data_IF_715407569917
#
_entry.id   IF_715407569917
#
_cell.length_a   1.000
_cell.length_b   1.000
_cell.length_c   1.000
_cell.angle_alpha   90.00
_cell.angle_beta   90.00
_cell.angle_gamma   90.00
#
_symmetry.space_group_name_H-M   'P 1'
#
loop_
_entity.id
_entity.type
_entity.pdbx_description
1 polymer ?
#
# COMPACT_ATOMS: atom_id res chain seq x y z
N UNK A 1 2.32 4.60 1.24
CA UNK A 1 3.27 3.76 0.32
C UNK A 1 4.79 4.44 0.56
N UNK A 2 5.15 5.99 0.64
CA UNK A 2 6.36 6.12 0.96
C UNK A 2 7.00 6.16 2.51
N UNK A 3 6.50 6.54 2.89
CA UNK A 3 6.70 6.29 5.01
C UNK A 3 6.93 4.52 4.96
N UNK A 4 6.33 4.02 4.11
CA UNK A 4 6.44 2.51 4.95
C UNK A 4 7.71 1.98 4.05
N UNK A 5 8.45 2.51 2.92
CA UNK A 5 9.66 1.91 2.55
C UNK A 5 10.61 2.70 3.05
N UNK A 6 10.42 4.33 3.82
CA UNK A 6 11.58 4.09 4.64
C UNK A 6 11.40 3.98 6.03
N UNK A 7 10.05 2.99 6.63
CA UNK A 7 10.41 2.15 7.40
C UNK A 7 11.08 0.34 7.43
N UNK A 8 10.62 -0.11 6.32
CA UNK A 8 11.15 -0.97 5.39
C UNK A 8 12.74 -0.87 5.47
N UNK A 9 13.17 0.03 4.98
CA UNK A 9 14.62 0.20 4.83
C UNK A 9 15.58 0.78 6.08
N UNK A 10 14.50 1.64 6.89
CA UNK A 10 15.35 1.68 8.37
C UNK A 10 15.44 0.30 9.00
N UNK A 11 14.66 -0.46 9.33
CA UNK A 11 14.63 -1.89 9.94
C UNK A 11 16.10 -2.44 9.05
N UNK A 12 16.43 -2.66 7.83
CA UNK A 12 17.29 -3.38 6.97
C UNK A 12 18.41 -2.70 7.27
N UNK A 13 18.61 -0.87 7.87
CA UNK A 13 19.67 -0.68 8.14
C UNK A 13 20.18 -0.74 9.64
N UNK A 14 19.53 -1.33 10.19
CA UNK A 14 19.61 -1.44 11.98
C UNK A 14 20.71 -2.96 12.10
N UNK A 15 20.25 -3.90 11.20
CA UNK A 15 20.81 -5.17 11.45
C UNK A 15 22.19 -5.32 10.95
N UNK A 16 22.66 -4.38 10.13
CA UNK A 16 24.50 -4.44 9.40
C UNK A 16 25.48 -4.48 10.37
N UNK A 17 25.15 -3.93 11.72
CA UNK A 17 26.19 -3.76 12.40
C UNK A 17 26.71 -4.94 13.40
N UNK A 18 26.56 -6.15 13.21
CA UNK A 18 26.78 -7.37 14.31
C UNK A 18 27.26 -8.85 13.01
N UNK A 19 28.04 -8.90 12.48
CA UNK A 19 28.52 -9.92 11.79
C UNK A 19 30.03 -10.50 11.94
N UNK A 20 30.72 -11.33 12.87
CA UNK A 20 31.80 -11.35 12.51
C UNK A 20 33.43 -10.66 12.96
N UNK A 21 33.17 -11.51 14.26
CA UNK A 21 34.41 -11.41 14.71
C UNK A 21 34.85 -13.31 14.76
N UNK A 22 35.06 -13.56 13.18
CA UNK A 22 35.47 -14.49 12.64
C UNK A 22 37.55 -14.51 12.03
N UNK A 23 38.36 -15.02 13.27
CA UNK A 23 39.71 -15.09 12.67
C UNK A 23 39.87 -15.59 11.22
N UNK A 24 40.47 -15.06 10.59
CA UNK A 24 41.19 -15.63 9.59
C UNK A 24 41.09 -15.28 8.14
N UNK A 25 41.87 -14.98 7.13
CA UNK A 25 42.36 -14.50 5.82
C UNK A 25 41.05 -13.07 5.41
N UNK A 26 41.44 -12.08 6.39
CA UNK A 26 40.80 -10.47 6.13
C UNK A 26 41.21 -9.84 5.30
N UNK A 27 42.02 -9.43 4.40
CA UNK A 27 42.65 -8.73 3.42
C UNK A 27 42.14 -9.14 2.32
N UNK A 28 41.85 -10.33 1.58
CA UNK A 28 41.13 -10.08 0.71
C UNK A 28 39.58 -9.84 0.45
N UNK A 29 38.75 -10.20 1.58
CA UNK A 29 37.68 -10.29 1.68
C UNK A 29 37.38 -8.40 1.88
N UNK A 30 37.94 -7.74 2.23
CA UNK A 30 37.87 -6.08 2.56
C UNK A 30 38.33 -5.39 1.29
N UNK A 31 38.83 -5.74 0.13
CA UNK A 31 39.24 -5.03 -1.13
C UNK A 31 37.87 -5.12 -1.66
N UNK A 32 37.43 -6.48 -1.92
CA UNK A 32 36.21 -6.99 -2.68
C UNK A 32 35.42 -6.15 -2.56
N UNK A 33 34.51 -5.93 -0.89
CA UNK A 33 33.22 -5.78 -0.08
C UNK A 33 33.63 -3.61 -0.56
N UNK A 34 34.73 -3.07 -0.49
CA UNK A 34 35.36 -1.79 -0.59
C UNK A 34 34.82 -1.51 -1.83
N UNK A 35 35.41 -2.43 -3.42
CA UNK A 35 34.71 -2.02 -4.49
C UNK A 35 33.33 -2.45 -4.68
N UNK A 36 32.76 -3.48 -4.46
CA UNK A 36 31.30 -3.32 -4.22
C UNK A 36 30.44 -2.13 -4.04
N UNK A 37 30.88 -1.60 -3.03
CA UNK A 37 30.41 -0.05 -2.42
C UNK A 37 30.66 0.85 -3.18
N UNK A 38 31.72 0.73 -3.76
CA UNK A 38 31.98 2.01 -4.76
C UNK A 38 31.03 1.55 -5.83
N UNK A 39 31.07 0.68 -6.83
CA UNK A 39 30.10 0.83 -7.77
C UNK A 39 28.40 0.47 -8.05
N UNK A 40 27.90 0.00 -6.27
CA UNK A 40 26.67 0.62 -5.76
C UNK A 40 26.54 1.87 -5.86
N UNK A 41 27.28 2.77 -4.99
CA UNK A 41 27.57 4.19 -5.41
C UNK A 41 27.34 5.08 -6.67
N UNK A 42 27.90 4.91 -7.65
CA UNK A 42 28.43 5.20 -9.10
C UNK A 42 27.17 4.15 -10.06
N UNK A 43 26.68 3.80 -9.81
CA UNK A 43 24.96 3.20 -9.96
C UNK A 43 24.13 3.76 -9.86
N UNK A 44 23.84 4.22 -8.23
CA UNK A 44 22.49 5.22 -7.82
C UNK A 44 23.11 6.76 -8.43
N UNK A 45 23.97 7.24 -8.40
CA UNK A 45 24.86 8.71 -9.33
C UNK A 45 24.12 8.75 -10.49
N UNK A 46 24.51 7.75 -11.38
CA UNK A 46 23.46 7.81 -12.84
C UNK A 46 22.64 7.64 -12.82
N UNK A 47 21.69 6.64 -11.85
CA UNK A 47 20.41 7.08 -11.61
C UNK A 47 19.70 7.59 -11.48
N UNK A 48 20.18 8.60 -10.54
CA UNK A 48 19.90 10.07 -10.28
C UNK A 48 19.70 11.22 -11.20
N UNK A 49 20.94 10.96 -11.79
CA UNK A 49 21.45 11.92 -13.32
C UNK A 49 20.30 11.68 -14.03
N UNK A 50 20.05 10.38 -14.21
CA UNK A 50 19.66 10.39 -15.73
C UNK A 50 17.73 10.79 -15.34
N UNK A 51 17.34 10.06 -14.05
CA UNK A 51 15.67 10.62 -13.66
C UNK A 51 15.70 12.58 -13.46
N UNK A 52 16.71 12.94 -13.31
CA UNK A 52 16.99 14.56 -13.56
C UNK A 52 16.58 15.30 -14.82
N UNK A 53 17.38 14.53 -15.58
CA UNK A 53 17.26 15.17 -17.14
C UNK A 53 16.30 14.35 -17.95
N UNK A 54 15.07 13.55 -17.31
CA UNK A 54 14.10 13.22 -17.30
C UNK A 54 12.67 14.18 -17.09
N UNK A 55 12.87 14.36 -16.04
CA UNK A 55 12.32 15.22 -15.37
C UNK A 55 12.41 16.65 -15.99
N UNK A 56 13.25 17.40 -16.59
CA UNK A 56 13.01 18.44 -17.02
C UNK A 56 12.88 18.30 -18.65
N UNK A 57 12.67 17.43 -19.37
CA UNK A 57 12.49 17.24 -20.47
C UNK A 57 11.04 17.23 -20.95
N UNK A 58 10.41 16.54 -19.52
CA UNK A 58 9.25 16.64 -19.45
C UNK A 58 8.15 17.67 -18.93
N UNK A 59 9.08 18.41 -18.44
CA UNK A 59 8.46 20.15 -18.02
C UNK A 59 8.63 21.04 -18.89
N UNK A 60 9.45 20.81 -19.91
CA UNK A 60 9.93 22.06 -21.05
C UNK A 60 8.82 21.41 -22.08
N UNK A 61 8.20 20.18 -22.47
CA UNK A 61 7.57 19.09 -23.21
C UNK A 61 5.94 20.39 -22.73
N UNK A 62 5.49 20.14 -20.92
CA UNK A 62 4.67 20.81 -20.74
C UNK A 62 4.53 22.56 -21.03
N UNK A 63 5.23 23.08 -21.04
CA UNK A 63 5.40 24.82 -21.01
C UNK A 63 5.35 24.46 -22.53
N UNK A 64 5.73 23.86 -23.62
CA UNK A 64 5.67 24.00 -25.26
C UNK A 64 4.19 24.06 -25.87
N UNK A 65 2.98 23.03 -24.92
CA UNK A 65 2.05 22.58 -24.98
C UNK A 65 1.01 23.45 -24.69
N UNK A 66 1.19 24.44 -23.77
CA UNK A 66 0.55 25.51 -23.22
C UNK A 66 0.39 27.25 -23.80
N UNK A 67 1.64 26.96 -24.77
CA UNK A 67 1.47 28.63 -25.53
C UNK A 67 1.22 29.05 -26.51
N UNK A 68 0.47 27.24 -27.43
CA UNK A 68 -0.03 27.90 -28.63
C UNK A 68 -1.23 27.80 -28.95
N UNK A 69 -1.99 28.92 -28.07
CA UNK A 69 -3.39 29.25 -28.59
C UNK A 69 -3.44 29.90 -29.73
N UNK A 70 -3.77 29.42 -30.75
CA UNK A 70 -4.43 30.00 -32.02
C UNK A 70 -4.77 28.42 -32.62
N UNK A 71 -6.23 28.00 -33.35
CA UNK A 71 -6.61 27.93 -34.37
C UNK A 71 -7.54 26.80 -33.56
N UNK A 72 -8.92 27.62 -33.38
CA UNK A 72 -9.92 27.43 -32.66
C UNK A 72 -11.74 27.20 -33.93
N UNK A 73 -10.99 27.11 -35.43
CA UNK A 73 -11.94 26.89 -36.67
C UNK A 73 -11.49 26.18 -37.55
N UNK A 74 -10.52 25.28 -37.20
CA UNK A 74 -9.87 24.41 -38.49
C UNK A 74 -10.03 23.33 -37.32
N UNK A 75 -10.63 22.91 -36.63
CA UNK A 75 -10.32 21.69 -35.43
C UNK A 75 -12.15 21.35 -35.75
N UNK A 76 -13.24 22.00 -36.02
CA UNK A 76 -14.53 21.80 -35.94
C UNK A 76 -15.02 21.08 -37.00
N UNK A 77 -14.11 20.68 -38.30
CA UNK A 77 -14.47 20.28 -39.86
C UNK A 77 -14.32 19.35 -39.57
N UNK A 78 -12.37 19.31 -39.30
CA UNK A 78 -12.07 17.38 -38.99
C UNK A 78 -12.35 16.41 -37.69
N UNK A 79 -13.05 17.21 -36.80
CA UNK A 79 -13.70 16.55 -35.58
C UNK A 79 -14.90 15.90 -36.20
N UNK A 80 -15.74 16.26 -37.04
CA UNK A 80 -16.86 15.44 -37.68
C UNK A 80 -16.53 14.26 -38.46
N UNK A 81 -15.31 14.11 -39.74
CA UNK A 81 -14.74 13.42 -40.58
C UNK A 81 -13.86 12.46 -39.87
N UNK A 82 -13.39 12.80 -38.54
CA UNK A 82 -12.61 11.58 -37.46
C UNK A 82 -13.72 11.05 -36.45
N UNK A 83 -15.32 11.44 -36.34
CA UNK A 83 -16.07 10.48 -35.41
C UNK A 83 -16.18 9.53 -36.23
N UNK A 84 -16.74 9.38 -37.68
CA UNK A 84 -17.42 8.33 -37.88
C UNK A 84 -16.18 7.03 -38.21
N UNK A 85 -14.68 7.98 -38.43
CA UNK A 85 -13.83 6.77 -38.71
C UNK A 85 -13.33 6.32 -37.28
N UNK A 86 -13.57 6.78 -36.15
CA UNK A 86 -13.33 6.49 -34.47
C UNK A 86 -14.17 5.44 -34.63
N UNK A 87 -15.52 5.58 -35.31
CA UNK A 87 -16.09 4.33 -34.81
C UNK A 87 -15.93 3.14 -35.23
N UNK A 88 -15.33 2.94 -36.68
CA UNK A 88 -14.88 1.47 -36.81
C UNK A 88 -13.51 1.39 -37.03
N UNK A 89 -12.52 2.01 -36.45
CA UNK A 89 -11.41 1.90 -35.25
C UNK A 89 -11.88 1.70 -33.91
N UNK A 90 -12.66 2.02 -33.28
CA UNK A 90 -12.99 1.57 -31.82
C UNK A 90 -13.30 -0.06 -31.79
N UNK A 91 -13.64 -0.78 -33.04
CA UNK A 91 -14.20 -2.24 -32.74
C UNK A 91 -12.81 -2.98 -33.06
N UNK A 92 -11.78 -2.65 -33.92
CA UNK A 92 -10.28 -3.06 -34.18
C UNK A 92 -9.64 -2.78 -33.35
N UNK A 93 -9.72 -1.59 -32.74
CA UNK A 93 -8.72 -1.45 -31.50
C UNK A 93 -8.59 -1.70 -29.98
N UNK A 94 -9.19 -3.23 -29.84
CA UNK A 94 -8.76 -4.28 -28.87
C UNK A 94 -7.18 -4.63 -28.63
N UNK A 95 -6.28 -3.52 -27.95
CA UNK A 95 -5.14 -4.01 -27.47
C UNK A 95 -4.30 -2.83 -27.83
N UNK A 96 -4.10 -2.14 -26.36
CA UNK A 96 -2.79 -1.91 -26.21
C UNK A 96 -3.28 -0.84 -24.97
N UNK A 97 -3.79 -1.77 -24.05
CA UNK A 97 -3.98 -1.14 -22.40
C UNK A 97 -2.64 -2.49 -21.78
N UNK A 98 -1.73 -2.51 -21.44
CA UNK A 98 -0.88 -2.87 -20.48
C UNK A 98 -1.30 -4.19 -19.76
N UNK A 99 -0.87 -5.99 -20.04
CA UNK A 99 -0.83 -6.67 -19.16
C UNK A 99 -1.29 -7.56 -20.23
N UNK A 100 -0.51 -8.95 -20.52
CA UNK A 100 -0.30 -9.75 -21.41
C UNK A 100 -1.59 -11.12 -21.00
N UNK A 101 -2.34 -11.31 -19.81
CA UNK A 101 -2.99 -12.01 -18.88
C UNK A 101 -4.37 -11.53 -18.68
N UNK A 102 -4.90 -11.04 -19.22
CA UNK A 102 -6.40 -10.38 -18.26
C UNK A 102 -7.60 -11.66 -18.36
N UNK A 103 -7.14 -13.06 -18.78
CA UNK A 103 -8.04 -13.95 -18.76
C UNK A 103 -9.42 -13.75 -19.27
N UNK A 104 -9.66 -12.89 -19.80
CA UNK A 104 -10.98 -12.52 -21.39
C UNK A 104 -11.90 -11.22 -20.48
N UNK A 105 -11.25 -10.88 -18.77
CA UNK A 105 -11.76 -9.98 -18.43
C UNK A 105 -11.96 -8.25 -18.74
N UNK A 106 -12.35 -7.72 -18.50
CA UNK A 106 -12.64 -5.92 -19.38
C UNK A 106 -11.09 -5.80 -18.31
N UNK A 107 -11.17 -4.55 -19.12
CA UNK A 107 -9.81 -3.58 -18.99
C UNK A 107 -9.74 -2.70 -17.50
N UNK A 108 -11.12 -2.50 -17.10
CA UNK A 108 -12.05 -2.26 -15.80
C UNK A 108 -12.14 -3.19 -14.32
N UNK A 109 -12.55 -4.37 -14.62
CA UNK A 109 -12.46 -5.36 -14.45
C UNK A 109 -11.37 -6.39 -13.69
N UNK A 110 -10.18 -5.87 -14.81
CA UNK A 110 -8.69 -6.58 -14.17
C UNK A 110 -7.91 -5.52 -13.36
N UNK A 111 -8.45 -3.79 -13.46
CA UNK A 111 -8.03 -2.75 -12.90
C UNK A 111 -8.36 -2.78 -11.20
N UNK A 112 -9.45 -3.38 -11.32
CA UNK A 112 -10.24 -2.91 -10.16
C UNK A 112 -9.90 -4.69 -9.29
N UNK A 113 -9.43 -5.50 -10.12
CA UNK A 113 -9.14 -6.72 -9.04
C UNK A 113 -7.76 -6.87 -8.99
N UNK A 114 -6.41 -6.18 -9.75
CA UNK A 114 -5.41 -5.77 -9.59
C UNK A 114 -4.99 -4.81 -8.08
N UNK A 115 -5.84 -3.74 -8.03
CA UNK A 115 -6.17 -3.18 -7.33
C UNK A 115 -6.30 -3.88 -5.54
N UNK A 116 -7.03 -4.62 -5.70
CA UNK A 116 -7.95 -5.46 -4.67
C UNK A 116 -6.92 -6.37 -4.19
N UNK A 117 -6.12 -6.93 -5.10
CA UNK A 117 -4.47 -8.06 -4.60
C UNK A 117 -3.54 -7.25 -4.33
N UNK A 118 -3.05 -6.19 -4.77
CA UNK A 118 -2.26 -5.54 -4.32
C UNK A 118 -2.44 -5.09 -2.45
N UNK A 119 -3.78 -4.54 -2.52
CA UNK A 119 -4.03 -4.15 -0.94
C UNK A 119 -4.31 -5.44 -0.38
N UNK A 120 -4.88 -6.35 -0.77
CA UNK A 120 -4.39 -7.97 0.45
C UNK A 120 -3.75 -8.18 0.75
N UNK A 121 -2.27 -8.23 -0.34
CA UNK A 121 -1.06 -8.54 -0.16
C UNK A 121 -0.48 -7.68 0.51
N UNK A 122 -0.40 -5.99 0.82
CA UNK A 122 0.02 -4.94 1.66
C UNK A 122 -0.70 -5.60 2.74
N UNK A 123 -2.13 -5.99 3.24
CA UNK A 123 -2.53 -6.25 4.41
C UNK A 123 -1.80 -7.31 5.45
N UNK A 124 -1.43 -8.53 4.02
CA UNK A 124 -0.67 -9.47 4.50
C UNK A 124 0.64 -9.16 5.42
N UNK A 125 1.56 -8.24 4.63
CA UNK A 125 2.66 -7.52 4.65
C UNK A 125 2.44 -7.36 6.31
N UNK A 126 1.72 -6.22 6.14
CA UNK A 126 1.85 -5.31 7.45
C UNK A 126 1.38 -6.39 8.69
N UNK A 127 0.29 -7.32 8.47
CA UNK A 127 0.24 -8.43 9.55
C UNK A 127 1.41 -9.10 9.96
N UNK A 128 2.34 -9.57 8.95
CA UNK A 128 3.53 -10.79 9.28
C UNK A 128 4.46 -9.43 9.73
N UNK A 129 4.55 -8.22 9.62
CA UNK A 129 5.17 -7.40 10.12
C UNK A 129 4.78 -7.40 11.35
N UNK A 130 3.62 -6.78 11.69
CA UNK A 130 3.13 -6.43 13.58
C UNK A 130 3.73 -7.99 14.09
N UNK A 131 2.90 -8.99 13.39
CA UNK A 131 3.39 -10.20 14.06
C UNK A 131 5.21 -10.49 14.69
N UNK A 132 5.54 -10.51 13.39
CA UNK A 132 7.30 -10.36 13.80
C UNK A 132 8.13 -9.64 14.82
N UNK A 133 7.40 -8.51 14.85
CA UNK A 133 7.93 -7.47 15.66
C UNK A 133 7.35 -7.63 17.27
N UNK A 134 5.92 -7.93 17.06
CA UNK A 134 5.61 -8.62 18.75
C UNK A 134 6.34 -9.93 19.17
N UNK A 135 6.51 -11.10 18.35
CA UNK A 135 7.59 -12.16 18.79
C UNK A 135 8.98 -11.42 19.16
N UNK A 136 9.75 -10.47 18.64
CA UNK A 136 11.11 -10.34 18.84
C UNK A 136 10.79 -9.02 20.19
N UNK A 137 9.96 -8.38 20.10
CA UNK A 137 9.93 -7.76 21.11
C UNK A 137 9.78 -8.81 22.66
N UNK A 138 9.12 -9.76 22.61
CA UNK A 138 8.58 -11.08 23.46
C UNK A 138 9.86 -11.34 23.63
N UNK A 139 11.04 -11.93 22.89
CA UNK A 139 12.20 -12.69 22.65
C UNK A 139 13.34 -11.74 23.64
N UNK A 140 13.06 -10.90 23.47
CA UNK A 140 14.05 -9.25 23.58
C UNK A 140 13.60 -9.26 25.29
N UNK A 141 12.56 -8.85 25.73
CA UNK A 141 11.82 -9.17 26.67
C UNK A 141 12.40 -9.92 27.89
N UNK A 142 12.46 -11.53 27.55
CA UNK A 142 13.11 -11.99 28.15
C UNK A 142 14.42 -11.93 28.35
N UNK A 143 15.38 -11.82 27.22
CA UNK A 143 16.54 -11.43 27.42
C UNK A 143 17.09 -10.81 28.19
N UNK A 144 16.09 -9.32 28.00
CA UNK A 144 17.10 -8.55 29.14
C UNK A 144 16.69 -8.75 30.64
N UNK A 145 15.37 -9.87 30.67
CA UNK A 145 15.01 -10.22 32.09
C UNK A 145 16.02 -11.41 32.28
N UNK A 146 16.37 -12.55 31.73
CA UNK A 146 17.42 -13.60 32.02
C UNK A 146 19.26 -12.26 32.42
N UNK A 147 19.22 -11.38 31.41
CA UNK A 147 20.33 -10.44 31.52
C UNK A 147 20.48 -9.80 33.23
N UNK A 148 19.25 -9.29 33.20
CA UNK A 148 19.03 -8.46 34.72
C UNK A 148 19.25 -9.31 35.94
N UNK A 149 19.02 -10.71 36.01
CA UNK A 149 19.06 -11.40 37.03
C UNK A 149 20.48 -12.26 36.99
N UNK A 150 20.85 -12.21 35.95
CA UNK A 150 22.79 -12.65 35.70
C UNK A 150 23.44 -11.60 36.36
N UNK A 151 23.13 -10.26 36.12
CA UNK A 151 23.59 -9.16 36.63
C UNK A 151 23.52 -9.11 38.18
N UNK A 152 22.45 -9.04 38.74
CA UNK A 152 22.36 -9.32 39.97
C UNK A 152 22.85 -10.34 40.26
N UNK A 153 22.25 -11.76 40.38
CA UNK A 153 23.42 -12.90 40.85
C UNK A 153 24.84 -12.54 40.86
N UNK A 154 25.56 -12.27 39.74
CA UNK A 154 27.43 -12.08 40.27
C UNK A 154 27.67 -10.95 40.60
N UNK A 155 26.73 -10.23 40.80
CA UNK A 155 26.96 -8.67 42.01
C UNK A 155 27.18 -8.97 43.29
N UNK A 156 25.62 -10.19 43.89
CA UNK A 156 25.47 -10.67 45.29
C UNK A 156 26.68 -11.48 45.57
N UNK A 157 27.12 -12.31 44.53
CA UNK A 157 28.09 -13.18 44.54
C UNK A 157 29.48 -12.64 45.07
N UNK A 158 29.27 -11.32 44.27
CA UNK A 158 30.99 -10.96 44.34
C UNK A 158 32.14 -11.10 43.07
N UNK A 159 31.25 -11.87 41.79
CA UNK A 159 31.96 -12.05 40.90
C UNK A 159 32.06 -11.00 39.72
N UNK A 160 31.63 -9.82 40.08
CA UNK A 160 31.77 -8.77 39.21
C UNK A 160 31.92 -7.52 40.62
N UNK A 161 32.62 -6.08 40.18
CA UNK A 161 33.03 -5.09 40.84
C UNK A 161 31.57 -4.02 40.61
N UNK A 162 31.26 -3.17 41.67
CA UNK A 162 30.37 -2.66 41.65
C UNK A 162 30.13 -1.47 40.48
N UNK A 163 31.05 -1.02 39.62
CA UNK A 163 31.50 -0.46 38.70
C UNK A 163 31.13 -1.09 37.32
N UNK A 164 31.42 -2.91 37.52
CA UNK A 164 31.02 -3.35 36.00
C UNK A 164 29.24 -3.70 36.28
N UNK A 165 29.00 -3.81 37.21
CA UNK A 165 27.88 -4.16 37.87
C UNK A 165 26.66 -2.91 37.09
N UNK A 166 26.99 -1.59 37.33
CA UNK A 166 26.19 -0.51 37.27
C UNK A 166 26.32 -0.26 35.43
N UNK A 167 27.53 -0.39 35.05
CA UNK A 167 27.99 -0.35 33.34
C UNK A 167 27.40 -1.88 32.66
N UNK A 168 26.72 -2.75 33.56
CA UNK A 168 26.03 -3.70 32.81
C UNK A 168 24.47 -3.04 33.04
N UNK A 169 24.08 -2.72 33.99
CA UNK A 169 22.64 -2.23 34.49
C UNK A 169 22.22 -0.59 33.10
N UNK A 170 23.52 0.03 33.18
CA UNK A 170 22.93 0.76 32.06
C UNK A 170 22.76 0.32 30.92
N UNK A 171 23.63 -0.26 30.18
CA UNK A 171 23.54 -1.13 28.77
C UNK A 171 21.96 -2.26 28.87
N UNK A 172 21.35 -2.69 29.95
CA UNK A 172 20.60 -3.14 30.05
C UNK A 172 18.82 -2.32 29.55
N UNK A 173 19.38 -1.24 30.29
CA UNK A 173 18.55 -0.15 30.62
C UNK A 173 18.21 0.27 29.07
N UNK A 174 19.08 0.69 28.17
CA UNK A 174 19.55 1.42 27.21
C UNK A 174 18.83 -0.05 26.30
N UNK A 175 18.65 -1.10 26.41
CA UNK A 175 18.58 -2.31 25.55
C UNK A 175 17.12 -2.30 25.68
N UNK A 176 16.09 -2.46 27.43
CA UNK A 176 14.90 -1.81 27.48
C UNK A 176 14.27 -0.76 26.69
N UNK A 177 14.78 0.51 26.89
CA UNK A 177 14.40 1.13 26.22
C UNK A 177 14.06 0.85 24.91
N UNK A 178 15.15 0.41 23.80
CA UNK A 178 14.81 0.32 22.78
C UNK A 178 13.71 -0.66 22.14
N UNK A 179 13.27 -1.72 23.12
CA UNK A 179 12.37 -2.75 23.43
C UNK A 179 11.07 -2.23 23.10
N UNK A 180 11.24 -0.88 24.46
CA UNK A 180 10.11 -0.17 24.74
C UNK A 180 9.30 0.47 23.11
N UNK A 181 10.49 0.94 22.79
CA UNK A 181 9.93 2.04 21.36
C UNK A 181 9.84 0.96 20.35
N UNK A 182 10.20 -0.27 20.02
CA UNK A 182 9.98 -1.47 19.43
C UNK A 182 8.25 -1.82 19.57
N UNK A 183 8.31 -1.76 20.86
CA UNK A 183 6.99 -1.88 21.22
C UNK A 183 5.64 -0.97 20.75
N UNK A 184 6.09 0.29 21.05
CA UNK A 184 5.05 1.50 20.59
C UNK A 184 4.60 1.60 18.88
N UNK A 185 6.28 1.40 18.39
CA UNK A 185 5.94 1.06 17.11
C UNK A 185 4.90 -0.10 16.49
N UNK A 186 5.35 -0.95 17.36
CA UNK A 186 4.13 -2.13 17.10
C UNK A 186 2.99 -1.99 17.46
N UNK A 187 2.30 -1.09 18.57
CA UNK A 187 1.11 -1.06 18.98
C UNK A 187 0.61 0.22 17.82
N UNK A 188 1.40 1.27 18.24
CA UNK A 188 0.68 1.96 16.77
C UNK A 188 0.51 1.78 15.33
N UNK A 189 1.06 0.75 15.45
CA UNK A 189 1.26 0.35 13.52
C UNK A 189 -0.05 -0.84 13.22
N UNK A 190 -0.68 -1.01 14.69
CA UNK A 190 -1.57 -2.25 15.01
C UNK A 190 -2.85 -1.42 14.82
N UNK A 191 -2.72 -0.21 15.62
CA UNK A 191 -4.32 0.65 16.13
C UNK A 191 -4.55 1.51 14.70
N UNK A 192 -3.42 1.89 13.53
CA UNK A 192 -3.47 1.98 12.39
C UNK A 192 -4.10 1.19 11.75
N UNK A 193 -4.00 0.00 11.70
CA UNK A 193 -4.64 -0.85 10.90
C UNK A 193 -6.05 -1.06 11.51
N UNK A 194 -6.41 -1.14 12.67
CA UNK A 194 -7.76 -1.27 13.07
C UNK A 194 -8.99 0.23 12.81
N UNK A 195 -8.12 1.02 12.70
CA UNK A 195 -8.80 2.51 11.93
C UNK A 195 -8.70 2.15 10.79
N UNK A 196 -8.53 2.20 10.34
CA UNK A 196 -8.65 1.50 8.25
C UNK A 196 -9.40 0.59 8.24
N UNK A 197 -9.62 -0.60 8.80
CA UNK A 197 -10.64 -1.87 8.99
C UNK A 197 -11.68 -1.12 8.89
N UNK A 198 -12.16 0.06 10.24
CA UNK A 198 -13.42 0.59 11.10
C UNK A 198 -13.86 1.01 9.92
N UNK A 199 -12.84 2.12 9.31
CA UNK A 199 -13.12 3.31 8.40
C UNK A 199 -13.46 2.32 7.19
N UNK A 200 -12.95 1.24 6.65
CA UNK A 200 -14.06 0.66 5.17
C UNK A 200 -14.93 -0.13 5.93
N UNK A 201 -15.49 -0.43 7.43
CA UNK A 201 -16.78 -1.29 7.39
C UNK A 201 -17.61 -0.21 7.43
N UNK A 202 -17.60 0.97 8.44
CA UNK A 202 -19.05 1.77 7.54
C UNK A 202 -18.95 2.36 6.51
N UNK A 203 -17.85 2.64 5.56
CA UNK A 203 -17.86 3.07 4.39
C UNK A 203 -18.96 1.39 3.95
N UNK A 204 -18.83 0.70 3.71
CA UNK A 204 -19.42 -0.16 3.20
C UNK A 204 -20.64 -1.08 3.60
N UNK A 205 -21.03 -0.83 5.01
CA UNK A 205 -22.23 -0.23 5.73
C UNK A 205 -23.03 1.22 5.09
N UNK A 206 -22.26 1.69 4.77
CA UNK A 206 -23.41 2.80 4.05
C UNK A 206 -23.80 2.91 3.12
N UNK A 207 -22.36 2.04 2.31
CA UNK A 207 -23.07 1.68 0.82
C UNK A 207 -24.38 0.62 0.83
N UNK A 208 -23.67 -0.01 1.74
CA UNK A 208 -25.24 -1.41 1.66
C UNK A 208 -26.35 -0.88 2.31
N UNK A 209 -26.36 0.55 2.50
CA UNK A 209 -27.31 0.90 2.91
C UNK A 209 -27.95 1.70 2.22
N UNK A 210 -27.50 2.39 1.00
CA UNK A 210 -28.04 3.60 0.35
C UNK A 210 -28.62 2.25 -0.92
N UNK A 211 -27.63 1.24 -0.87
CA UNK A 211 -28.21 0.74 -1.87
C UNK A 211 -29.47 -0.21 -1.34
N UNK A 212 -29.96 -0.49 -0.57
CA UNK A 212 -31.27 -0.85 0.55
C UNK A 212 -32.50 0.37 0.31
N UNK A 213 -32.30 1.47 0.39
CA UNK A 213 -32.84 2.60 0.33
C UNK A 213 -32.97 2.50 -1.00
N UNK A 214 -32.34 2.61 -2.33
CA UNK A 214 -32.70 2.50 -3.69
C UNK A 214 -33.43 1.00 -4.01
N UNK A 215 -33.01 0.16 -3.31
CA UNK A 215 -33.99 -1.10 -3.68
C UNK A 215 -35.35 -0.60 -3.32
N UNK A 216 -35.69 -0.16 -2.07
CA UNK A 216 -37.03 -0.13 -0.87
C UNK A 216 -37.88 0.75 -2.06
N UNK A 217 -37.23 1.71 -2.29
CA UNK A 217 -37.73 2.83 -3.68
C UNK A 217 -38.53 2.65 -4.97
N UNK A 218 -37.30 1.62 -5.73
CA UNK A 218 -37.66 0.44 -6.74
C UNK A 218 -38.60 -0.04 -6.29
N UNK A 219 -38.73 -0.85 -5.59
CA UNK A 219 -40.26 -1.80 -5.03
C UNK A 219 -41.64 -1.00 -4.60
N UNK A 220 -40.72 -0.26 -4.10
CA UNK A 220 -42.93 0.78 -4.16
C UNK A 220 -42.71 1.37 -5.31
N UNK A 221 -41.83 1.91 -6.21
CA UNK A 221 -42.61 2.23 -7.30
C UNK A 221 -42.89 1.01 -8.21
N UNK A 222 -42.25 0.09 -8.25
CA UNK A 222 -43.09 -1.36 -9.15
C UNK A 222 -44.41 -1.79 -8.56
N UNK A 223 -44.49 -1.89 -7.21
CA UNK A 223 -46.14 -2.08 -6.24
C UNK A 223 -47.21 -1.03 -7.01
N UNK A 224 -46.27 0.48 -6.85
CA UNK A 224 -47.57 1.50 -7.28
C UNK A 224 -48.12 1.35 -8.72
N UNK A 225 -47.15 1.14 -9.81
CA UNK A 225 -47.04 0.73 -11.09
C UNK A 225 -47.92 -0.53 -11.75
N UNK A 226 -47.94 -1.57 -10.52
CA UNK A 226 -48.91 -2.44 -11.05
C UNK A 226 -50.23 -2.34 -9.96
N UNK A 227 -50.35 -1.49 -9.20
CA UNK A 227 -51.83 -1.03 -8.39
C UNK A 227 -52.75 -0.75 -9.86
N UNK A 228 -51.71 0.60 -10.32
CA UNK A 228 -52.25 1.40 -11.90
C UNK A 228 -52.57 0.38 -12.41
N UNK A 229 -52.01 -0.61 -13.25
CA UNK A 229 -52.43 -1.44 -14.09
C UNK A 229 -53.50 -2.39 -14.17
N UNK A 230 -53.52 -2.54 -12.44
CA UNK A 230 -54.57 -3.80 -12.06
C UNK A 230 -56.00 -2.85 -12.32
N UNK A 231 -56.08 -1.74 -12.02
CA UNK A 231 -56.78 -0.72 -11.82
C UNK A 231 -57.58 -0.22 -13.34
N UNK A 232 -56.69 0.04 -13.85
CA UNK A 232 -57.22 0.08 -16.09
C UNK A 232 -57.58 -1.28 -16.17
N UNK A 233 -56.94 -1.81 -16.11
CA UNK A 233 -57.76 -3.83 -16.42
C UNK A 233 -58.80 -4.05 -15.83
N UNK A 234 -59.20 -3.62 -14.54
CA UNK A 234 -60.41 -3.82 -14.29
C UNK A 234 -61.64 -2.51 -14.46
N UNK A 235 -61.15 -1.61 -15.03
CA UNK A 235 -62.29 -0.40 -15.61
C UNK A 235 -62.49 -0.76 -17.02
N UNK A 236 -61.18 -1.44 -17.65
CA UNK A 236 -61.52 -1.61 -19.31
C UNK A 236 -62.54 -3.30 -19.39
N UNK A 237 -62.16 -4.11 -18.05
CA UNK A 237 -63.38 -5.04 -18.27
C UNK A 237 -65.05 -4.44 -17.41
N UNK A 238 -64.97 -4.07 -16.81
CA UNK A 238 -66.87 -2.90 -17.10
C UNK A 238 -67.35 -2.32 -17.81
N UNK A 239 -66.60 -1.51 -18.30
CA UNK A 239 -67.09 -1.06 -20.07
C UNK A 239 -66.99 -2.00 -21.11
N UNK A 240 -66.12 -3.31 -21.01
CA UNK A 240 -66.45 -3.91 -21.93
C UNK A 240 -68.10 -5.21 -21.39
N UNK A 241 -68.33 -4.91 -20.61
CA UNK A 241 -69.60 -5.58 -19.92
C UNK A 241 -71.02 -4.74 -20.29
N UNK A 242 -70.78 -3.38 -20.70
CA UNK A 242 -71.90 -2.69 -20.45
C UNK A 242 -71.87 -2.46 -22.12
N UNK A 243 -71.55 -2.81 -22.66
CA UNK A 243 -71.10 -2.84 -24.41
C UNK A 243 -72.00 -4.06 -24.54
#
# INVERSE_FOLDING_TARGET
MKRFHYLLILLMLAFSGSLAFGQGNSQNARNKGRQKAKEAKENVEQTADSLREQSEEAEKEFERNRNNGNKKDKARKEMKEGMEKGKEASEKARGNAFGKDKQGMSGREFGQQRAREAREQNRKMLDESIKKGKDKSEEARERIRDAEQRTEEAYEAGEISEEEYENRKEKIEKAREKVEELEQEVEEANEEKMREEEEAAREAEKEAREAAQEADETASEAEEAAREATQEAEEAAREAEED
#
